data_IF_587765467837
#
_entry.id   IF_587765467837
#
_cell.length_a   1.000
_cell.length_b   1.000
_cell.length_c   1.000
_cell.angle_alpha   90.00
_cell.angle_beta   90.00
_cell.angle_gamma   90.00
#
_symmetry.space_group_name_H-M   'P 1'
#
loop_
_entity.id
_entity.type
_entity.pdbx_description
1 polymer ?
#
# COMPACT_ATOMS: atom_id res chain seq x y z
N UNK A 1 -25.25 21.19 14.81
CA UNK A 1 -24.22 20.39 16.06
C UNK A 1 -23.32 19.50 15.76
N UNK A 2 -23.93 18.28 14.47
CA UNK A 2 -23.09 17.73 13.81
C UNK A 2 -22.12 17.81 13.08
N UNK A 3 -21.67 19.01 12.78
CA UNK A 3 -20.23 19.51 12.25
C UNK A 3 -19.16 20.25 13.71
N UNK A 4 -19.78 19.98 14.84
CA UNK A 4 -19.68 20.68 16.17
C UNK A 4 -18.87 19.49 16.53
N UNK A 5 -19.42 18.71 16.66
CA UNK A 5 -18.81 17.23 17.14
C UNK A 5 -18.10 16.79 16.32
N UNK A 6 -17.91 16.74 15.00
CA UNK A 6 -16.93 16.37 13.97
C UNK A 6 -15.52 17.13 14.49
N UNK A 7 -15.88 18.63 14.31
CA UNK A 7 -14.93 19.71 14.66
C UNK A 7 -13.73 18.99 15.86
N UNK A 8 -14.32 19.18 17.29
CA UNK A 8 -13.73 18.50 18.30
C UNK A 8 -13.53 17.24 18.21
N UNK A 9 -13.69 15.80 17.64
CA UNK A 9 -13.19 14.97 17.23
C UNK A 9 -11.59 15.17 16.08
N UNK A 10 -12.22 15.57 15.83
CA UNK A 10 -10.80 16.16 14.88
C UNK A 10 -9.86 16.56 15.38
N UNK A 11 -9.64 17.74 16.19
CA UNK A 11 -8.82 18.47 17.06
C UNK A 11 -8.35 17.32 17.90
N UNK A 12 -9.20 16.14 18.81
CA UNK A 12 -8.83 15.95 19.53
C UNK A 12 -7.73 14.82 18.82
N UNK A 13 -7.96 14.08 17.75
CA UNK A 13 -7.68 12.66 17.10
C UNK A 13 -6.11 13.16 16.93
N UNK A 14 -5.64 12.34 16.91
CA UNK A 14 -4.19 11.80 16.33
C UNK A 14 -4.04 12.31 15.01
N UNK A 15 -2.87 13.08 14.95
CA UNK A 15 -2.79 13.58 13.77
C UNK A 15 -1.51 12.67 12.78
N UNK A 16 -1.57 12.46 11.63
CA UNK A 16 -0.55 12.11 10.29
C UNK A 16 -0.82 12.91 9.29
N UNK A 17 -0.27 12.95 8.26
CA UNK A 17 -0.24 13.21 7.29
C UNK A 17 0.33 12.27 6.33
N UNK A 18 1.24 10.97 6.82
CA UNK A 18 1.78 9.98 6.25
C UNK A 18 1.69 9.51 4.70
N UNK A 19 0.08 9.43 4.52
CA UNK A 19 -0.73 8.27 3.79
C UNK A 19 -0.64 9.96 2.80
N UNK A 20 -1.12 10.89 3.05
CA UNK A 20 -0.99 12.22 2.27
C UNK A 20 0.60 12.14 0.83
N UNK A 21 1.35 12.46 2.30
CA UNK A 21 2.81 12.49 1.69
C UNK A 21 3.51 11.13 0.54
N UNK A 22 2.68 10.64 1.13
CA UNK A 22 2.93 8.80 0.45
C UNK A 22 2.55 9.42 -0.73
N UNK A 23 0.94 9.90 -1.16
CA UNK A 23 0.58 9.69 -2.51
C UNK A 23 1.12 10.65 -3.37
N UNK A 24 1.79 11.91 -2.48
CA UNK A 24 2.32 12.85 -3.33
C UNK A 24 3.26 12.66 -3.54
N UNK A 25 4.27 11.78 -3.15
CA UNK A 25 5.50 11.19 -3.91
C UNK A 25 5.45 10.13 -4.80
N UNK A 26 4.37 9.25 -4.76
CA UNK A 26 3.84 8.25 -5.56
C UNK A 26 3.20 8.76 -7.32
N UNK A 27 2.85 9.77 -6.87
CA UNK A 27 2.01 11.28 -8.31
C UNK A 27 3.76 11.33 -8.72
N UNK A 28 4.57 12.01 -8.24
CA UNK A 28 5.79 12.46 -8.65
C UNK A 28 6.50 11.41 -9.21
N UNK A 29 6.40 10.48 -8.33
CA UNK A 29 7.25 8.98 -8.69
C UNK A 29 6.76 8.67 -10.59
N UNK A 30 5.42 8.97 -10.94
CA UNK A 30 4.44 8.67 -11.93
C UNK A 30 4.79 9.55 -13.11
N UNK A 31 4.65 10.87 -12.41
CA UNK A 31 5.21 11.98 -13.77
C UNK A 31 6.48 12.06 -14.05
N UNK A 32 7.15 11.55 -13.09
CA UNK A 32 8.58 11.49 -13.44
C UNK A 32 9.25 10.10 -14.61
N UNK A 33 8.47 8.81 -14.21
CA UNK A 33 8.86 7.90 -15.09
C UNK A 33 7.29 7.33 -15.51
N UNK A 34 7.52 7.74 -17.16
CA UNK A 34 6.43 7.81 -17.56
C UNK A 34 6.09 6.31 -18.15
N UNK A 35 7.32 5.50 -18.51
CA UNK A 35 8.04 4.23 -18.88
C UNK A 35 8.09 3.25 -17.90
N UNK A 36 7.09 3.28 -16.60
CA UNK A 36 6.94 2.09 -15.83
C UNK A 36 6.12 0.83 -16.26
N UNK A 37 6.86 0.13 -16.56
CA UNK A 37 6.45 -1.02 -17.09
C UNK A 37 5.60 -1.94 -15.82
N UNK A 38 4.01 -2.54 -15.91
CA UNK A 38 3.40 -3.19 -15.16
C UNK A 38 3.71 -4.95 -15.37
N UNK A 39 4.01 -5.64 -14.13
CA UNK A 39 4.82 -6.58 -14.51
C UNK A 39 3.66 -7.80 -14.89
N UNK A 40 4.00 -8.41 -15.80
CA UNK A 40 3.32 -8.85 -17.01
C UNK A 40 2.09 -10.02 -16.02
N UNK A 41 2.63 -10.50 -15.19
CA UNK A 41 1.72 -10.85 -13.98
C UNK A 41 0.49 -9.94 -13.31
N UNK A 42 0.49 -9.06 -13.88
CA UNK A 42 -0.18 -7.85 -12.86
C UNK A 42 -1.51 -7.25 -13.78
N UNK A 43 -1.00 -7.82 -14.77
CA UNK A 43 -1.87 -7.37 -16.43
C UNK A 43 -3.09 -8.02 -16.20
N UNK A 44 -4.34 -7.44 -15.95
CA UNK A 44 -5.49 -7.60 -16.85
C UNK A 44 -5.55 -8.36 -17.99
N UNK A 45 -5.98 -10.09 -18.12
CA UNK A 45 -6.33 -11.01 -18.88
C UNK A 45 -7.76 -11.22 -19.09
N UNK A 46 -8.28 -11.46 -20.03
CA UNK A 46 -9.71 -11.83 -20.52
C UNK A 46 -9.72 -13.15 -19.98
N UNK A 47 -10.74 -13.95 -19.10
CA UNK A 47 -10.86 -14.85 -18.24
C UNK A 47 -10.73 -16.08 -18.78
N UNK A 48 -10.70 -16.04 -20.73
CA UNK A 48 -11.26 -17.04 -21.30
C UNK A 48 -9.30 -17.79 -21.33
N UNK A 49 -8.69 -16.97 -21.69
CA UNK A 49 -6.99 -17.30 -20.96
C UNK A 49 -6.81 -17.59 -19.67
N UNK A 50 -6.66 -18.75 -19.19
CA UNK A 50 -6.38 -18.98 -18.02
C UNK A 50 -5.60 -18.50 -16.84
N UNK A 51 -5.87 -17.79 -15.78
CA UNK A 51 -5.03 -17.13 -15.01
C UNK A 51 -3.25 -17.02 -15.37
N UNK A 52 -2.77 -16.25 -15.43
CA UNK A 52 -1.42 -15.48 -15.95
C UNK A 52 -0.70 -16.12 -15.28
N UNK A 53 -0.05 -16.90 -15.86
CA UNK A 53 1.28 -18.14 -15.48
C UNK A 53 2.37 -16.97 -14.52
N UNK A 54 2.10 -17.17 -12.79
CA UNK A 54 3.04 -15.90 -12.08
C UNK A 54 2.35 -15.46 -11.21
N UNK A 55 0.87 -15.11 -11.61
CA UNK A 55 -0.03 -14.85 -10.68
C UNK A 55 -0.09 -15.21 -9.18
N UNK A 56 0.23 -14.96 -7.59
CA UNK A 56 -0.19 -15.67 -6.98
C UNK A 56 -1.11 -14.75 -6.05
N UNK A 57 -2.12 -15.59 -6.06
CA UNK A 57 -3.28 -14.99 -5.30
C UNK A 57 -3.12 -14.96 -4.05
N UNK A 58 -3.59 -13.50 -2.87
CA UNK A 58 -3.16 -13.63 -1.81
C UNK A 58 -3.70 -14.73 -0.95
N UNK A 59 -5.15 -14.89 -0.79
CA UNK A 59 -5.84 -15.52 -0.60
C UNK A 59 -5.43 -16.99 0.44
N UNK A 60 -4.84 -17.68 -0.92
CA UNK A 60 -4.40 -18.76 -0.94
C UNK A 60 -3.20 -19.17 -0.16
N UNK A 61 -2.94 -17.70 0.54
CA UNK A 61 -1.27 -17.62 1.67
C UNK A 61 -1.66 -17.42 2.53
N UNK A 62 -0.92 -17.85 4.34
CA UNK A 62 -0.87 -17.92 5.26
C UNK A 62 -0.43 -16.16 5.59
N UNK A 63 -1.90 -15.74 6.51
CA UNK A 63 -2.35 -14.24 7.04
C UNK A 63 -2.72 -13.50 5.38
N UNK A 64 -3.13 -14.10 4.39
CA UNK A 64 -3.46 -13.52 2.91
C UNK A 64 -2.19 -12.63 2.54
N UNK A 65 -1.21 -13.25 3.00
CA UNK A 65 -0.07 -12.37 2.38
C UNK A 65 0.58 -13.26 1.41
N UNK A 66 1.44 -12.92 0.19
CA UNK A 66 2.60 -13.71 -0.44
C UNK A 66 3.40 -12.46 -1.30
N UNK A 67 4.65 -12.70 -0.92
CA UNK A 67 5.79 -12.26 -1.49
C UNK A 67 6.10 -12.14 -3.32
N UNK A 68 5.29 -11.03 -3.47
CA UNK A 68 5.42 -10.98 -4.60
C UNK A 68 5.87 -9.65 -5.21
N UNK A 69 6.49 -9.55 -5.91
CA UNK A 69 7.30 -8.47 -6.63
C UNK A 69 5.79 -8.00 -7.65
N UNK A 70 5.58 -6.45 -6.87
CA UNK A 70 3.97 -5.32 -7.33
C UNK A 70 4.36 -4.09 -7.96
N UNK A 71 5.65 -3.86 -7.57
CA UNK A 71 6.14 -2.52 -8.66
C UNK A 71 7.63 -3.26 -9.34
N UNK A 72 8.16 -2.72 -10.30
CA UNK A 72 9.34 -2.14 -10.63
C UNK A 72 10.21 -1.00 -10.09
N UNK A 73 9.68 -0.57 -8.95
CA UNK A 73 10.19 0.49 -8.59
C UNK A 73 10.93 -0.02 -6.74
N UNK A 74 12.13 0.44 -6.58
CA UNK A 74 12.14 -0.08 -4.76
C UNK A 74 12.34 0.82 -3.90
N UNK A 75 11.24 2.09 -4.23
CA UNK A 75 11.21 3.08 -3.59
C UNK A 75 9.37 2.81 -2.36
N UNK A 76 9.84 3.09 -1.32
CA UNK A 76 9.22 3.24 -0.34
C UNK A 76 7.82 4.63 0.11
N UNK A 77 6.66 5.10 -0.70
CA UNK A 77 5.84 5.84 -0.47
C UNK A 77 5.15 5.68 0.99
N UNK A 78 5.12 4.70 1.38
CA UNK A 78 4.33 4.71 2.71
C UNK A 78 5.18 4.74 3.89
N UNK A 79 5.03 5.84 4.76
CA UNK A 79 5.78 5.45 5.82
C UNK A 79 4.96 5.88 7.57
N UNK A 80 4.16 4.78 8.04
CA UNK A 80 3.53 5.62 8.82
C UNK A 80 3.84 5.44 9.92
N UNK A 81 3.32 6.74 11.07
CA UNK A 81 3.91 6.96 12.39
C UNK A 81 3.51 5.91 13.30
N UNK A 82 4.69 6.12 14.76
CA UNK A 82 3.95 5.10 15.76
C UNK A 82 2.43 5.68 15.96
N UNK A 83 2.00 6.71 16.00
CA UNK A 83 0.81 7.47 16.39
C UNK A 83 -0.58 7.13 16.35
N UNK A 84 -1.38 6.77 17.26
CA UNK A 84 -2.54 6.49 17.22
C UNK A 84 -3.07 4.97 15.93
N UNK A 85 -4.02 5.05 15.21
CA UNK A 85 -4.02 3.32 14.35
C UNK A 85 -2.67 3.13 13.81
N UNK A 86 -2.42 4.15 13.52
CA UNK A 86 -1.02 4.02 12.34
C UNK A 86 0.00 2.63 13.43
N UNK A 87 0.22 2.91 14.48
CA UNK A 87 0.84 2.18 14.89
C UNK A 87 0.77 0.30 15.12
N UNK A 88 -0.55 0.23 14.82
CA UNK A 88 -1.48 -0.96 14.27
C UNK A 88 -0.87 -1.75 13.11
N UNK A 89 -0.98 -0.33 12.33
CA UNK A 89 -0.61 -0.54 11.06
C UNK A 89 0.74 -1.08 10.66
N UNK A 90 1.41 -0.03 11.22
CA UNK A 90 3.53 -0.34 11.12
C UNK A 90 3.37 -1.67 11.65
N UNK A 91 3.17 -2.10 12.88
CA UNK A 91 3.10 -3.35 13.16
C UNK A 91 2.32 -4.69 11.79
N UNK A 92 1.43 -4.61 12.20
CA UNK A 92 0.88 -5.67 10.79
C UNK A 92 2.05 -5.63 10.01
N UNK A 93 2.38 -4.33 9.24
CA UNK A 93 2.94 -4.19 7.64
C UNK A 93 4.58 -4.95 8.23
N UNK A 94 5.06 -4.61 9.67
CA UNK A 94 6.24 -5.38 10.10
C UNK A 94 6.36 -7.07 10.28
N UNK A 95 4.91 -7.73 10.34
CA UNK A 95 4.56 -8.71 10.59
C UNK A 95 4.54 -9.16 9.38
N UNK A 96 4.06 -9.04 8.45
CA UNK A 96 3.44 -10.17 7.32
C UNK A 96 4.81 -9.51 6.59
N UNK A 97 5.36 -8.25 6.12
CA UNK A 97 6.98 -8.38 5.29
C UNK A 97 8.00 -8.73 5.65
N UNK A 98 8.07 -8.72 7.08
CA UNK A 98 9.11 -9.46 8.26
C UNK A 98 10.58 -8.09 8.23
N UNK A 99 11.40 -8.33 7.03
CA UNK A 99 12.74 -7.35 7.60
C UNK A 99 12.92 -6.85 6.05
N UNK A 100 12.03 -7.27 5.33
CA UNK A 100 12.08 -6.51 4.06
C UNK A 100 10.84 -6.34 3.12
N UNK A 101 10.14 -4.96 2.98
CA UNK A 101 8.96 -4.49 2.64
C UNK A 101 8.96 -5.36 1.30
N UNK A 102 7.58 -5.61 0.90
CA UNK A 102 6.97 -5.96 -0.34
C UNK A 102 7.50 -5.25 -1.31
N UNK A 103 8.36 -5.28 -2.45
CA UNK A 103 8.99 -5.00 -3.60
C UNK A 103 8.36 -5.68 -4.58
#
# INVERSE_FOLDING_TARGET
MVLSQATIYLAGAPKSNSAYLAIDAAMQYCENNPDVVIPDYLKNVRIEDKRQPGYKYPHDFPNHYVKQRYMHCDEIFYRPSNIGYEAKVNNYLKEITGDRPSR
#
